data_IF_462943165561
#
_entry.id   IF_462943165561
#
_cell.length_a   1.000
_cell.length_b   1.000
_cell.length_c   1.000
_cell.angle_alpha   90.00
_cell.angle_beta   90.00
_cell.angle_gamma   90.00
#
_symmetry.space_group_name_H-M   'P 1'
#
loop_
_entity.id
_entity.type
_entity.pdbx_description
1 polymer ?
#
# COMPACT_ATOMS: atom_id res chain seq x y z
N UNK A 1 -1.60 -4.79 -3.15
CA UNK A 1 0.25 -5.51 -2.92
C UNK A 1 0.69 -4.30 -3.02
N UNK A 2 2.13 -4.36 -2.04
CA UNK A 2 3.04 -3.46 -2.21
C UNK A 2 4.41 -3.90 -2.55
N UNK A 3 5.27 -3.20 -3.71
CA UNK A 3 6.25 -3.55 -4.09
C UNK A 3 7.57 -2.62 -3.67
N UNK A 4 8.37 -2.83 -3.11
CA UNK A 4 9.44 -1.78 -2.56
C UNK A 4 10.99 -2.32 -3.76
N UNK A 5 11.78 -1.24 -4.04
CA UNK A 5 13.07 -1.83 -4.29
C UNK A 5 13.77 -1.85 -3.00
N UNK A 6 14.70 -2.65 -2.72
CA UNK A 6 15.37 -2.67 -1.84
C UNK A 6 16.91 -2.94 -2.04
N UNK A 7 17.77 -2.51 -1.64
CA UNK A 7 19.26 -3.22 -1.80
C UNK A 7 19.90 -3.91 -0.30
N UNK A 8 19.84 -5.12 -0.84
CA UNK A 8 20.07 -6.42 0.09
C UNK A 8 21.42 -6.80 -0.16
N UNK A 9 22.23 -6.68 1.22
CA UNK A 9 22.97 -6.79 1.72
C UNK A 9 23.54 -8.31 2.32
N UNK A 10 23.55 -9.48 2.67
CA UNK A 10 23.76 -10.74 3.53
C UNK A 10 25.13 -11.12 3.23
N UNK A 11 25.81 -11.13 4.95
CA UNK A 11 26.93 -11.36 4.88
C UNK A 11 26.85 -12.91 5.84
N UNK A 12 27.58 -14.01 5.51
CA UNK A 12 27.56 -14.84 6.43
C UNK A 12 28.88 -15.85 6.50
N UNK A 13 29.71 -16.59 7.63
CA UNK A 13 31.37 -17.12 7.98
C UNK A 13 30.66 -18.69 6.94
N UNK A 14 31.71 -18.99 6.35
CA UNK A 14 31.47 -20.31 5.87
C UNK A 14 33.63 -20.82 6.17
N UNK A 15 34.00 -21.48 7.10
CA UNK A 15 35.19 -21.51 7.85
C UNK A 15 36.18 -22.23 6.70
N UNK A 16 35.38 -23.03 6.07
CA UNK A 16 35.72 -23.94 4.78
C UNK A 16 36.32 -23.53 3.58
N UNK A 17 36.08 -22.17 3.53
CA UNK A 17 36.73 -20.90 2.41
C UNK A 17 37.47 -20.33 3.15
N UNK A 18 38.30 -20.39 4.22
CA UNK A 18 39.16 -19.22 4.99
C UNK A 18 40.38 -19.84 4.01
N UNK A 19 41.63 -19.02 3.86
CA UNK A 19 42.56 -19.11 3.41
C UNK A 19 43.93 -18.43 4.18
N UNK A 20 45.32 -18.71 4.16
CA UNK A 20 45.70 -17.88 4.93
C UNK A 20 46.54 -16.75 3.34
N UNK A 21 46.19 -15.81 3.24
CA UNK A 21 46.83 -14.54 2.13
C UNK A 21 47.76 -14.60 1.71
N UNK A 22 48.62 -14.47 2.86
CA UNK A 22 50.52 -14.44 2.49
C UNK A 22 50.77 -15.62 1.67
N UNK A 23 50.19 -17.04 1.34
CA UNK A 23 50.33 -18.19 0.87
C UNK A 23 50.24 -18.12 -0.78
N UNK A 24 49.20 -16.67 -0.79
CA UNK A 24 48.60 -16.77 -2.32
C UNK A 24 48.55 -15.24 -2.79
N UNK A 25 49.81 -14.38 -2.81
CA UNK A 25 50.25 -13.36 -3.25
C UNK A 25 49.62 -12.07 -2.63
N UNK A 26 49.09 -12.31 -0.98
CA UNK A 26 48.35 -11.78 -0.46
C UNK A 26 46.92 -11.56 -1.16
N UNK A 27 46.31 -11.75 -1.96
CA UNK A 27 44.85 -12.09 -2.32
C UNK A 27 44.36 -12.22 -0.96
N UNK A 28 43.03 -10.82 -0.38
CA UNK A 28 42.38 -10.92 1.14
C UNK A 28 41.24 -11.25 0.36
N UNK A 29 40.49 -11.06 -0.73
CA UNK A 29 39.23 -11.30 -1.02
C UNK A 29 39.02 -11.92 -2.62
N UNK A 30 38.47 -12.99 -2.58
CA UNK A 30 37.70 -13.46 -4.45
C UNK A 30 36.49 -13.31 -4.94
N UNK A 31 36.24 -13.18 -6.09
CA UNK A 31 34.63 -13.51 -6.45
C UNK A 31 34.42 -14.93 -6.68
N UNK A 32 33.57 -15.34 -6.49
CA UNK A 32 33.13 -16.86 -6.76
C UNK A 32 32.12 -16.77 -7.17
N UNK A 33 31.08 -17.62 -7.85
CA UNK A 33 29.79 -17.67 -8.45
C UNK A 33 28.95 -18.58 -7.38
N UNK A 34 27.85 -17.80 -6.83
CA UNK A 34 26.93 -18.75 -6.24
C UNK A 34 26.49 -19.73 -6.41
N UNK A 35 26.59 -20.14 -7.50
CA UNK A 35 26.19 -21.75 -7.89
C UNK A 35 27.66 -22.87 -7.71
N UNK A 36 28.16 -22.40 -6.65
CA UNK A 36 29.97 -23.19 -6.42
C UNK A 36 30.34 -23.20 -5.02
N UNK A 37 29.06 -22.41 -4.31
CA UNK A 37 28.56 -22.75 -2.93
C UNK A 37 27.44 -22.69 -1.91
N UNK A 38 27.69 -23.19 -1.27
CA UNK A 38 26.39 -22.99 -0.30
C UNK A 38 26.02 -21.39 -0.23
N UNK A 39 24.72 -20.92 -0.27
CA UNK A 39 24.18 -19.95 0.04
C UNK A 39 22.54 -19.86 0.63
N UNK A 40 22.75 -18.85 1.69
CA UNK A 40 21.56 -19.25 2.74
C UNK A 40 20.04 -18.80 1.51
N UNK A 41 19.17 -19.30 1.91
CA UNK A 41 18.14 -19.48 1.20
C UNK A 41 16.87 -18.40 2.38
N UNK A 42 16.82 -17.35 1.90
CA UNK A 42 15.66 -16.32 2.51
C UNK A 42 14.50 -15.89 1.98
N UNK A 43 13.21 -15.78 2.82
CA UNK A 43 12.03 -15.86 2.31
C UNK A 43 11.38 -14.41 2.72
N UNK A 44 10.61 -14.21 2.53
CA UNK A 44 9.86 -13.15 2.51
C UNK A 44 8.77 -13.44 3.37
N UNK A 45 7.98 -12.94 4.40
CA UNK A 45 7.47 -13.52 5.35
C UNK A 45 5.86 -12.58 4.56
N UNK A 46 4.76 -12.92 4.79
CA UNK A 46 3.81 -12.09 4.15
C UNK A 46 3.93 -11.55 2.52
N UNK A 47 4.70 -12.42 1.61
CA UNK A 47 5.18 -12.38 0.20
C UNK A 47 3.90 -13.01 -0.40
N UNK A 48 4.65 -13.11 -1.61
CA UNK A 48 3.74 -13.24 -2.57
C UNK A 48 4.12 -14.79 -2.81
N UNK A 49 3.68 -16.22 -2.91
CA UNK A 49 4.09 -17.45 -3.51
C UNK A 49 5.82 -17.35 -3.97
N UNK A 50 6.29 -16.48 -5.15
CA UNK A 50 7.10 -16.36 -5.27
C UNK A 50 8.58 -15.29 -5.28
N UNK A 51 8.23 -14.83 -3.85
CA UNK A 51 8.42 -13.68 -3.62
C UNK A 51 9.76 -14.70 -2.56
N UNK A 52 10.94 -14.52 -3.29
CA UNK A 52 12.57 -14.85 -3.65
C UNK A 52 13.02 -13.87 -2.96
N UNK A 53 14.03 -13.51 -1.93
CA UNK A 53 14.78 -12.29 -1.26
C UNK A 53 15.90 -11.93 -2.27
N UNK A 54 16.03 -13.24 -3.75
CA UNK A 54 16.81 -12.80 -4.99
C UNK A 54 16.88 -12.66 -6.31
N UNK A 55 16.98 -11.60 -6.86
CA UNK A 55 17.52 -12.16 -8.33
C UNK A 55 19.34 -11.24 -7.59
N UNK A 56 19.88 -11.91 -7.08
CA UNK A 56 21.10 -11.53 -6.66
C UNK A 56 21.83 -11.48 -7.90
N UNK A 57 23.14 -10.42 -8.11
CA UNK A 57 24.25 -11.18 -8.80
C UNK A 57 24.67 -12.48 -8.40
N UNK A 58 24.90 -13.17 -9.62
CA UNK A 58 25.49 -14.88 -9.44
C UNK A 58 26.73 -14.82 -9.06
N UNK A 59 27.24 -13.57 -8.55
CA UNK A 59 29.08 -13.36 -8.16
C UNK A 59 28.56 -12.92 -6.07
N UNK A 60 29.37 -13.42 -5.74
CA UNK A 60 29.69 -13.59 -4.79
C UNK A 60 30.98 -12.95 -3.99
N UNK A 61 31.07 -12.40 -2.83
CA UNK A 61 33.13 -11.86 -2.93
C UNK A 61 33.03 -12.68 -1.20
N UNK A 62 34.05 -13.55 -0.88
CA UNK A 62 34.81 -14.32 -0.18
C UNK A 62 36.11 -13.37 0.01
N UNK A 63 36.30 -13.39 1.78
CA UNK A 63 37.21 -13.09 2.07
C UNK A 63 38.13 -13.58 2.44
N UNK A 64 39.38 -13.47 2.68
CA UNK A 64 40.61 -14.43 3.26
C UNK A 64 40.05 -15.32 4.51
N UNK A 65 39.37 -14.28 5.62
CA UNK A 65 38.83 -14.80 6.59
C UNK A 65 37.58 -16.19 6.50
N UNK A 66 37.23 -16.22 5.59
CA UNK A 66 35.32 -16.80 5.53
C UNK A 66 34.21 -16.39 5.32
N UNK A 67 34.68 -15.31 5.26
CA UNK A 67 33.15 -14.40 5.51
C UNK A 67 33.06 -14.13 3.72
N UNK A 68 31.58 -14.31 3.54
CA UNK A 68 31.12 -14.43 2.58
C UNK A 68 29.95 -13.43 2.73
N UNK A 69 30.14 -12.50 1.38
CA UNK A 69 28.84 -11.56 0.83
C UNK A 69 28.44 -11.34 -0.33
N UNK A 70 27.43 -10.92 0.01
CA UNK A 70 25.85 -11.47 -1.41
C UNK A 70 25.46 -10.05 -0.81
N UNK A 71 25.17 -9.27 -2.32
CA UNK A 71 25.45 -7.97 -1.93
C UNK A 71 23.99 -7.64 -4.01
N UNK A 72 22.90 -7.27 -3.40
CA UNK A 72 22.28 -6.76 -5.19
C UNK A 72 20.65 -6.28 -4.90
N UNK A 73 20.33 -5.63 -5.54
CA UNK A 73 18.49 -4.75 -5.68
C UNK A 73 17.72 -6.17 -5.94
N UNK A 74 16.78 -6.42 -5.09
CA UNK A 74 15.74 -7.20 -5.15
C UNK A 74 14.37 -5.92 -5.11
N UNK A 75 13.07 -6.41 -5.83
CA UNK A 75 12.06 -6.12 -5.32
C UNK A 75 10.94 -6.95 -4.59
N UNK A 76 11.19 -6.29 -3.32
CA UNK A 76 10.29 -7.33 -1.94
C UNK A 76 8.55 -6.66 -2.39
N UNK A 77 7.84 -7.91 -2.85
CA UNK A 77 6.12 -7.67 -3.16
C UNK A 77 5.78 -8.64 -2.16
N UNK A 78 4.82 -7.54 -0.96
CA UNK A 78 4.30 -7.83 -0.32
C UNK A 78 2.99 -8.12 0.05
N UNK A 79 2.25 -8.35 0.93
CA UNK A 79 0.68 -7.85 0.99
C UNK A 79 0.46 -6.91 2.24
N UNK A 80 -0.14 -5.98 1.68
CA UNK A 80 -0.53 -4.76 2.92
C UNK A 80 -1.67 -5.09 3.43
N UNK A 81 -2.36 -4.76 4.24
CA UNK A 81 -3.61 -4.70 4.99
C UNK A 81 -4.15 -3.36 5.29
N UNK A 82 -4.76 -3.12 3.66
CA UNK A 82 -5.08 -1.26 3.53
C UNK A 82 -6.24 -1.20 4.40
N UNK A 83 -6.20 -0.31 5.86
CA UNK A 83 -7.49 0.42 6.11
C UNK A 83 -8.11 1.59 5.44
N UNK A 84 -9.50 1.53 5.01
CA UNK A 84 -10.22 1.91 3.91
C UNK A 84 -10.76 3.11 4.89
N UNK A 85 -11.04 3.19 5.98
CA UNK A 85 -11.66 4.07 6.83
C UNK A 85 -11.93 5.34 6.80
N UNK A 86 -10.14 6.27 6.74
CA UNK A 86 -10.08 7.52 6.17
C UNK A 86 -10.16 7.62 5.07
N UNK A 87 -10.82 7.06 3.74
CA UNK A 87 -9.82 6.99 2.48
C UNK A 87 -10.46 8.55 2.14
N UNK A 88 -10.25 9.52 1.27
CA UNK A 88 -8.45 9.55 0.53
C UNK A 88 -7.65 10.04 1.45
N UNK A 89 -7.67 10.23 3.23
CA UNK A 89 -6.84 10.73 3.83
C UNK A 89 -6.35 10.28 4.98
N UNK A 90 -6.19 8.80 4.48
CA UNK A 90 -5.30 7.43 5.05
C UNK A 90 -4.07 7.74 4.60
N UNK A 91 -3.88 6.96 6.28
CA UNK A 91 -2.23 6.64 6.01
C UNK A 91 -2.39 5.28 6.85
N UNK A 92 -1.43 4.41 6.14
CA UNK A 92 -1.02 3.07 5.98
C UNK A 92 0.53 2.54 6.95
N UNK A 93 0.49 1.08 7.34
CA UNK A 93 1.27 1.08 8.18
C UNK A 93 1.35 -0.30 7.40
N UNK A 94 2.66 -0.92 6.77
CA UNK A 94 3.06 -2.05 5.55
C UNK A 94 4.01 -2.39 5.88
N UNK A 95 4.27 -3.75 6.41
CA UNK A 95 5.42 -4.39 7.19
C UNK A 95 5.86 -5.61 6.32
N UNK A 96 6.51 -6.46 5.97
CA UNK A 96 7.44 -7.62 6.04
C UNK A 96 7.79 -8.05 7.26
N UNK A 97 8.40 -9.59 6.97
CA UNK A 97 9.87 -10.00 7.95
C UNK A 97 10.36 -10.92 6.50
N UNK A 98 11.70 -11.26 6.82
CA UNK A 98 12.31 -12.05 6.25
C UNK A 98 13.11 -12.99 7.27
N UNK A 99 12.47 -14.31 7.18
CA UNK A 99 13.08 -15.18 7.36
C UNK A 99 13.94 -16.53 6.32
N UNK A 100 14.53 -17.61 7.38
CA UNK A 100 15.42 -18.53 6.39
C UNK A 100 14.58 -19.97 6.42
N UNK A 101 14.48 -20.00 5.49
CA UNK A 101 13.69 -21.48 4.38
C UNK A 101 14.04 -22.70 5.52
N UNK A 102 15.38 -22.80 6.03
CA UNK A 102 15.89 -24.17 5.94
C UNK A 102 16.01 -24.34 7.76
N UNK A 103 14.92 -24.40 8.65
CA UNK A 103 15.32 -24.47 10.08
C UNK A 103 16.26 -25.53 10.66
N UNK A 104 16.49 -26.41 10.01
CA UNK A 104 17.02 -27.53 10.46
C UNK A 104 18.79 -27.40 10.48
N UNK A 105 19.29 -26.66 9.33
CA UNK A 105 20.92 -27.16 9.29
C UNK A 105 21.82 -26.19 9.10
N UNK A 106 20.97 -25.03 9.66
CA UNK A 106 22.44 -23.94 10.00
C UNK A 106 21.43 -22.87 11.04
N UNK A 107 22.06 -22.86 12.47
CA UNK A 107 22.09 -21.49 13.59
C UNK A 107 22.51 -19.88 12.55
N UNK A 108 21.55 -19.58 11.55
CA UNK A 108 21.75 -18.26 11.40
C UNK A 108 21.11 -17.39 11.93
N UNK A 109 21.78 -16.77 12.89
CA UNK A 109 21.22 -15.71 13.38
C UNK A 109 21.26 -14.13 12.57
N UNK A 110 19.75 -13.87 12.91
CA UNK A 110 20.12 -12.79 12.03
C UNK A 110 19.93 -11.44 12.58
N UNK A 111 21.36 -10.91 12.33
CA UNK A 111 20.83 -9.59 13.32
C UNK A 111 20.53 -8.51 12.40
N UNK A 112 19.62 -8.03 12.72
CA UNK A 112 19.04 -6.64 12.34
C UNK A 112 20.04 -5.64 12.61
N UNK A 113 20.50 -5.25 12.02
CA UNK A 113 21.71 -3.57 12.12
C UNK A 113 20.04 -2.80 11.76
N UNK A 114 19.56 -2.34 12.10
CA UNK A 114 18.37 -1.96 12.31
C UNK A 114 18.10 -0.23 12.53
N UNK A 115 19.12 0.38 11.48
CA UNK A 115 18.64 1.51 11.97
C UNK A 115 17.54 2.65 11.43
N UNK A 116 16.96 3.19 12.28
CA UNK A 116 15.87 3.75 12.05
C UNK A 116 16.18 4.54 11.13
N UNK A 117 16.37 4.94 10.28
CA UNK A 117 16.22 5.69 9.01
C UNK A 117 14.96 6.79 8.81
N UNK A 118 14.64 7.88 9.69
CA UNK A 118 13.98 8.77 8.92
C UNK A 118 14.04 9.52 7.78
N UNK A 119 13.18 9.36 6.91
CA UNK A 119 12.72 9.56 5.27
C UNK A 119 13.20 10.65 4.82
N UNK A 120 14.11 11.14 5.57
CA UNK A 120 14.50 12.91 5.30
C UNK A 120 15.82 12.71 4.40
N UNK A 121 15.87 11.69 3.74
CA UNK A 121 16.98 11.33 2.49
C UNK A 121 16.10 11.28 1.46
N UNK A 122 16.01 12.37 0.41
CA UNK A 122 15.31 12.68 -0.26
C UNK A 122 15.18 11.67 -1.89
N UNK A 123 16.21 10.47 -1.92
CA UNK A 123 16.26 9.94 -2.35
C UNK A 123 15.43 8.66 -2.54
N UNK A 124 14.62 8.54 -1.78
CA UNK A 124 13.67 7.65 -2.42
C UNK A 124 12.03 8.14 -3.30
N UNK A 125 12.67 7.75 -4.35
CA UNK A 125 11.31 7.75 -5.61
C UNK A 125 10.16 7.67 -4.95
N UNK A 126 9.47 8.67 -4.48
CA UNK A 126 8.12 8.70 -4.23
C UNK A 126 7.62 8.70 -5.21
N UNK A 127 6.91 7.61 -6.39
CA UNK A 127 6.25 7.94 -7.40
C UNK A 127 5.11 7.04 -7.60
N UNK A 128 3.90 7.79 -7.70
CA UNK A 128 2.65 7.34 -7.65
C UNK A 128 1.27 8.02 -6.55
N UNK A 129 0.80 7.36 -5.80
CA UNK A 129 -0.32 7.83 -5.03
C UNK A 129 0.16 7.79 -3.84
N UNK A 130 1.52 7.14 -3.27
CA UNK A 130 1.60 7.18 -2.10
C UNK A 130 3.18 7.70 -1.71
N UNK A 131 2.97 8.46 -0.23
CA UNK A 131 4.55 8.72 -0.17
C UNK A 131 4.75 8.51 1.16
N UNK A 132 6.10 7.96 1.14
CA UNK A 132 6.35 7.44 2.35
C UNK A 132 6.85 8.32 3.69
N UNK A 133 6.24 8.27 4.52
CA UNK A 133 6.37 9.30 5.69
C UNK A 133 7.94 8.26 6.62
N UNK A 134 8.21 7.35 6.89
CA UNK A 134 8.33 6.89 7.40
C UNK A 134 8.89 5.38 7.60
N UNK A 135 10.40 4.78 8.00
CA UNK A 135 10.55 3.09 8.11
C UNK A 135 10.94 2.98 9.11
N UNK A 136 10.72 1.60 9.81
CA UNK A 136 11.82 1.43 10.68
C UNK A 136 11.91 -0.35 10.54
N UNK A 137 12.86 -0.72 11.50
CA UNK A 137 12.73 -2.56 11.75
C UNK A 137 12.70 -2.30 12.75
N UNK A 138 12.07 -3.57 13.22
CA UNK A 138 11.98 -3.95 14.55
C UNK A 138 12.23 -5.64 14.62
N UNK A 139 12.46 -6.64 15.27
CA UNK A 139 12.65 -8.07 15.57
C UNK A 139 11.70 -8.58 15.75
N UNK A 140 10.95 -9.35 15.11
CA UNK A 140 9.62 -10.06 15.55
C UNK A 140 10.15 -11.61 16.02
N UNK A 141 9.56 -12.10 17.07
CA UNK A 141 9.43 -13.47 17.76
C UNK A 141 8.67 -14.13 17.42
N UNK A 142 8.81 -15.10 16.50
CA UNK A 142 7.75 -16.21 16.53
C UNK A 142 7.23 -17.00 17.54
N UNK A 143 6.09 -17.62 17.42
CA UNK A 143 6.16 -18.99 18.47
C UNK A 143 6.91 -19.88 18.85
N UNK A 144 8.15 -20.31 17.59
CA UNK A 144 8.69 -21.25 18.25
C UNK A 144 10.03 -19.96 18.66
N UNK A 145 9.98 -19.09 19.27
CA UNK A 145 10.90 -18.43 19.69
C UNK A 145 12.25 -18.20 18.79
N UNK A 146 12.07 -17.96 17.42
CA UNK A 146 12.80 -17.66 16.55
C UNK A 146 12.26 -16.29 16.33
N UNK A 147 13.85 -15.35 16.38
CA UNK A 147 13.95 -13.87 15.86
C UNK A 147 13.89 -13.99 14.63
N UNK A 148 13.27 -12.83 13.69
CA UNK A 148 13.44 -12.17 12.64
C UNK A 148 13.10 -10.97 12.43
N UNK A 149 13.98 -9.89 11.36
CA UNK A 149 13.93 -8.74 11.16
C UNK A 149 12.25 -8.99 10.67
N UNK A 150 11.48 -7.25 10.88
CA UNK A 150 10.06 -7.24 10.56
C UNK A 150 10.49 -5.75 9.82
N UNK A 151 10.45 -5.19 8.88
CA UNK A 151 10.40 -4.20 8.27
C UNK A 151 9.22 -3.94 7.36
N UNK A 152 9.01 -2.74 8.53
CA UNK A 152 8.06 -1.58 8.73
C UNK A 152 7.69 0.09 7.77
N UNK A 153 6.78 -0.29 7.09
CA UNK A 153 7.06 1.53 6.02
C UNK A 153 5.45 2.05 6.46
N UNK A 154 5.49 3.28 6.82
CA UNK A 154 4.20 4.21 7.07
C UNK A 154 4.33 5.36 5.73
N UNK A 155 2.86 4.53 4.81
CA UNK A 155 2.90 4.95 3.83
C UNK A 155 1.27 6.07 3.99
N UNK A 156 1.84 7.13 3.68
CA UNK A 156 0.36 8.19 3.13
C UNK A 156 -0.14 8.46 2.02
N UNK A 157 -1.49 8.66 1.98
CA UNK A 157 -2.05 8.91 0.11
C UNK A 157 -1.78 10.45 0.09
N UNK A 158 -1.28 10.65 -1.20
CA UNK A 158 -1.66 11.92 -2.22
C UNK A 158 -3.01 12.11 -2.33
N UNK A 159 -3.63 12.72 -1.46
CA UNK A 159 -4.65 12.99 -1.54
C UNK A 159 -5.73 14.41 -2.09
N UNK A 160 -4.65 15.22 -3.28
CA UNK A 160 -5.00 16.21 -4.33
C UNK A 160 -5.53 15.69 -4.55
N UNK A 161 -5.35 14.76 -5.82
CA UNK A 161 -6.34 13.98 -6.97
C UNK A 161 -7.28 13.46 -6.33
N UNK A 162 -7.66 12.60 -5.83
CA UNK A 162 -8.92 12.32 -5.12
C UNK A 162 -9.55 13.54 -4.62
N UNK A 163 -9.32 14.69 -4.00
CA UNK A 163 -9.98 15.26 -3.37
C UNK A 163 -11.01 16.21 -4.38
N UNK A 164 -9.58 16.74 -5.36
CA UNK A 164 -10.47 17.07 -7.06
C UNK A 164 -11.18 16.14 -7.30
N UNK A 165 -10.77 14.73 -7.89
CA UNK A 165 -11.76 14.19 -9.03
C UNK A 165 -13.04 13.63 -8.11
N UNK A 166 -12.90 13.01 -6.83
CA UNK A 166 -14.16 12.89 -6.29
C UNK A 166 -14.69 13.42 -5.07
N UNK A 167 -14.14 13.98 -4.12
CA UNK A 167 -14.88 14.62 -2.92
C UNK A 167 -15.89 15.97 -3.54
N UNK A 168 -15.01 16.86 -4.00
CA UNK A 168 -15.61 17.92 -4.70
C UNK A 168 -16.67 17.65 -6.00
N UNK A 169 -16.54 17.07 -6.77
CA UNK A 169 -18.00 16.78 -7.69
C UNK A 169 -19.03 16.40 -6.41
N UNK A 170 -18.64 15.41 -5.59
CA UNK A 170 -19.93 14.92 -4.65
C UNK A 170 -20.34 15.96 -3.89
N UNK A 171 -19.50 16.93 -3.31
CA UNK A 171 -20.20 18.29 -2.11
C UNK A 171 -20.67 19.04 -3.13
N UNK A 172 -19.91 18.93 -4.48
CA UNK A 172 -20.83 19.90 -5.36
C UNK A 172 -22.33 19.75 -5.59
N UNK A 173 -22.49 18.58 -6.25
CA UNK A 173 -24.12 17.89 -6.10
C UNK A 173 -24.63 17.82 -4.87
N UNK A 174 -23.87 17.71 -3.80
CA UNK A 174 -24.71 17.75 -2.33
C UNK A 174 -25.92 19.57 -2.25
N UNK A 175 -24.72 20.41 -2.85
CA UNK A 175 -25.19 21.71 -2.95
C UNK A 175 -25.99 21.80 -3.96
N UNK A 176 -26.20 21.32 -5.27
CA UNK A 176 -27.11 21.59 -6.20
C UNK A 176 -27.83 20.79 -6.05
N UNK A 177 -27.86 19.79 -5.31
CA UNK A 177 -29.77 19.41 -5.34
C UNK A 177 -30.71 20.22 -4.49
N UNK A 178 -30.45 20.77 -3.48
CA UNK A 178 -31.23 21.70 -2.47
C UNK A 178 -32.05 23.29 -3.37
N UNK A 179 -31.11 23.33 -4.69
CA UNK A 179 -31.07 24.02 -5.88
C UNK A 179 -32.50 24.19 -6.50
N UNK A 180 -32.48 22.71 -6.81
CA UNK A 180 -34.52 22.29 -6.96
C UNK A 180 -36.00 22.79 -6.83
N UNK A 181 -35.82 23.52 -5.67
CA UNK A 181 -36.57 24.44 -4.58
C UNK A 181 -36.69 25.62 -5.23
N UNK A 182 -36.07 26.64 -6.21
CA UNK A 182 -35.44 27.63 -6.90
C UNK A 182 -36.56 27.35 -7.65
N UNK A 183 -36.62 26.18 -8.51
CA UNK A 183 -36.94 26.64 -9.94
C UNK A 183 -38.42 26.40 -9.78
N UNK A 184 -39.66 27.22 -10.32
CA UNK A 184 -40.57 27.50 -10.52
C UNK A 184 -41.34 25.63 -10.69
N UNK A 185 -42.42 25.82 -10.18
CA UNK A 185 -43.39 24.64 -9.82
C UNK A 185 -43.96 24.08 -11.67
N UNK A 186 -44.01 24.98 -11.84
CA UNK A 186 -44.64 24.65 -13.45
C UNK A 186 -44.01 24.60 -14.47
N UNK A 187 -42.83 24.60 -14.89
CA UNK A 187 -42.05 23.87 -15.86
C UNK A 187 -41.83 22.82 -16.04
N UNK A 188 -42.23 22.08 -15.42
CA UNK A 188 -41.91 20.37 -15.29
C UNK A 188 -40.11 19.58 -15.15
N UNK A 189 -39.53 21.01 -14.97
CA UNK A 189 -38.14 20.42 -15.19
C UNK A 189 -37.79 20.30 -14.18
N UNK A 190 -38.10 20.16 -12.70
CA UNK A 190 -37.70 20.04 -11.58
C UNK A 190 -37.35 18.16 -11.71
N UNK A 191 -38.50 17.74 -12.07
CA UNK A 191 -38.03 16.03 -11.96
C UNK A 191 -36.95 15.55 -12.88
N UNK A 192 -36.44 15.95 -14.04
CA UNK A 192 -35.56 16.30 -14.92
C UNK A 192 -34.37 16.64 -14.58
N UNK A 193 -34.24 17.60 -13.64
CA UNK A 193 -33.30 17.95 -13.21
C UNK A 193 -32.66 17.67 -11.81
N UNK A 194 -33.71 16.71 -11.00
CA UNK A 194 -33.17 15.86 -10.07
C UNK A 194 -32.85 14.49 -10.52
N UNK A 195 -33.20 13.83 -11.54
CA UNK A 195 -33.29 12.80 -12.46
C UNK A 195 -31.51 12.56 -12.48
N UNK A 196 -31.27 13.68 -13.35
CA UNK A 196 -29.85 13.95 -13.65
C UNK A 196 -28.78 14.27 -12.50
N UNK A 197 -29.29 14.69 -11.21
CA UNK A 197 -28.30 14.92 -10.41
C UNK A 197 -28.31 13.57 -9.62
N UNK A 198 -28.94 12.71 -9.57
CA UNK A 198 -29.31 11.25 -9.05
C UNK A 198 -28.40 10.33 -9.99
N UNK A 199 -28.78 10.68 -11.05
CA UNK A 199 -27.94 9.51 -12.09
C UNK A 199 -26.41 9.88 -11.97
N UNK A 200 -25.83 11.41 -12.03
CA UNK A 200 -25.14 11.68 -11.50
C UNK A 200 -24.17 10.79 -10.41
N UNK A 201 -24.64 10.91 -9.26
CA UNK A 201 -24.34 10.16 -8.14
C UNK A 201 -24.17 8.97 -7.75
N UNK A 202 -25.05 7.97 -8.77
CA UNK A 202 -24.96 6.79 -9.15
C UNK A 202 -23.70 6.50 -9.86
N UNK A 203 -23.50 7.34 -11.03
CA UNK A 203 -21.91 7.06 -11.46
C UNK A 203 -20.90 6.84 -10.77
N UNK A 204 -21.08 8.72 -9.72
CA UNK A 204 -19.81 8.69 -8.89
C UNK A 204 -19.81 7.05 -7.81
N UNK A 205 -20.73 6.65 -7.71
CA UNK A 205 -21.06 5.84 -6.89
C UNK A 205 -20.32 4.18 -7.52
N UNK A 206 -20.51 3.94 -8.81
CA UNK A 206 -20.30 2.74 -9.49
C UNK A 206 -18.34 3.35 -9.77
N UNK A 207 -17.97 4.28 -10.25
CA UNK A 207 -16.30 4.74 -9.86
C UNK A 207 -15.81 4.21 -8.72
N UNK A 208 -16.49 5.11 -7.83
CA UNK A 208 -16.12 4.84 -6.38
C UNK A 208 -15.63 2.89 -5.47
N UNK A 209 -16.80 2.37 -6.12
CA UNK A 209 -16.85 1.04 -5.89
C UNK A 209 -15.67 0.35 -7.14
N UNK A 210 -15.07 0.85 -8.12
CA UNK A 210 -13.91 0.40 -8.62
C UNK A 210 -12.80 0.71 -8.35
N UNK A 211 -12.71 1.88 -7.55
CA UNK A 211 -11.56 2.25 -7.50
C UNK A 211 -10.77 1.71 -6.19
N UNK A 212 -12.38 2.08 -5.10
CA UNK A 212 -11.71 1.19 -3.81
C UNK A 212 -11.48 0.08 -3.61
N UNK A 213 -10.26 -0.66 -2.27
CA UNK A 213 -10.22 -1.88 -2.34
C UNK A 213 -11.35 -2.35 -1.53
N UNK A 214 -11.97 -3.77 -1.86
CA UNK A 214 -13.12 -4.27 -1.16
C UNK A 214 -12.44 -4.62 0.62
N UNK A 215 -12.89 -4.30 1.40
CA UNK A 215 -12.35 -3.83 2.43
C UNK A 215 -13.92 -4.74 3.20
N UNK A 216 -13.98 -5.97 3.80
CA UNK A 216 -15.34 -6.25 4.26
C UNK A 216 -15.11 -5.55 5.94
N UNK A 217 -13.74 -4.99 6.60
CA UNK A 217 -13.97 -4.87 8.04
C UNK A 217 -14.43 -3.39 7.97
N UNK A 218 -14.29 -2.32 7.40
CA UNK A 218 -14.67 -1.09 7.54
C UNK A 218 -15.42 -0.18 6.76
N UNK A 219 -16.43 0.27 7.09
CA UNK A 219 -16.74 1.16 6.20
C UNK A 219 -16.45 2.68 5.49
N UNK A 220 -16.01 3.41 4.27
CA UNK A 220 -15.22 4.33 4.61
C UNK A 220 -15.99 5.20 4.27
N UNK A 221 -15.45 6.50 5.36
CA UNK A 221 -16.27 7.88 5.20
C UNK A 221 -16.72 8.29 3.89
N UNK A 222 -16.04 7.87 2.86
CA UNK A 222 -16.51 8.84 1.44
C UNK A 222 -17.55 7.47 0.81
N UNK A 223 -17.60 6.24 1.48
CA UNK A 223 -19.16 5.81 1.14
C UNK A 223 -20.41 6.64 2.16
N UNK A 224 -20.05 6.66 3.65
CA UNK A 224 -20.96 6.78 4.03
C UNK A 224 -21.36 8.45 3.24
N UNK A 225 -20.52 9.56 3.08
CA UNK A 225 -21.01 10.74 2.38
C UNK A 225 -21.77 10.57 1.29
N UNK A 226 -21.24 9.58 0.34
CA UNK A 226 -22.42 9.03 -1.02
C UNK A 226 -23.66 8.16 -0.56
N UNK A 227 -24.28 7.95 0.24
CA UNK A 227 -25.12 7.63 0.86
C UNK A 227 -26.28 8.12 0.93
N UNK A 228 -25.32 9.99 2.05
CA UNK A 228 -26.20 10.73 2.07
C UNK A 228 -26.55 11.35 1.65
N UNK A 229 -25.78 11.59 0.09
CA UNK A 229 -25.81 12.31 -1.02
C UNK A 229 -27.12 11.97 -1.88
N UNK A 230 -27.29 10.75 -1.72
CA UNK A 230 -28.54 9.77 -2.42
C UNK A 230 -29.91 10.24 -1.80
N UNK A 231 -29.70 9.99 -0.29
CA UNK A 231 -30.65 9.83 0.32
C UNK A 231 -31.50 11.28 0.26
N UNK A 232 -30.13 12.46 0.38
CA UNK A 232 -30.81 13.82 0.09
C UNK A 232 -31.39 13.93 -0.75
N UNK A 233 -30.96 13.86 -2.18
CA UNK A 233 -31.00 13.27 -3.75
C UNK A 233 -32.98 12.61 -3.55
N UNK A 234 -33.37 11.75 -2.91
CA UNK A 234 -34.48 10.74 -2.74
C UNK A 234 -35.53 11.85 -1.86
N UNK A 235 -35.12 12.12 -0.87
CA UNK A 235 -35.80 13.51 -0.13
C UNK A 235 -36.30 14.32 -0.97
N UNK A 236 -35.09 15.15 -1.87
CA UNK A 236 -35.93 16.30 -2.56
C UNK A 236 -36.86 16.01 -3.90
N UNK A 237 -36.64 14.71 -4.11
CA UNK A 237 -37.61 13.96 -5.23
C UNK A 237 -39.22 14.06 -4.83
N UNK A 238 -39.08 13.28 -3.40
CA UNK A 238 -40.54 12.86 -2.80
C UNK A 238 -41.19 14.00 -2.83
N UNK A 239 -40.11 15.37 -1.65
CA UNK A 239 -40.76 16.49 -1.62
C UNK A 239 -41.29 17.49 -2.87
N UNK A 240 -40.59 17.05 -3.98
CA UNK A 240 -41.27 17.69 -5.07
C UNK A 240 -42.00 17.28 -5.62
N UNK A 241 -42.27 15.91 -5.68
CA UNK A 241 -43.12 15.02 -5.73
C UNK A 241 -44.91 16.14 -5.52
N UNK A 242 -44.60 16.15 -4.04
CA UNK A 242 -45.42 16.35 -3.06
C UNK A 242 -46.47 17.94 -3.95
N UNK A 243 -45.09 18.72 -3.45
CA UNK A 243 -45.69 19.97 -4.16
C UNK A 243 -46.17 20.03 -5.15
N UNK A 244 -45.80 19.82 -6.57
CA UNK A 244 -46.15 19.83 -7.86
C UNK A 244 -47.57 18.98 -7.74
N UNK A 245 -47.99 18.18 -6.98
CA UNK A 245 -49.56 17.59 -6.86
C UNK A 245 -50.07 18.52 -6.25
N UNK A 246 -49.58 18.83 -5.11
CA UNK A 246 -50.82 20.21 -4.53
C UNK A 246 -51.01 21.64 -5.54
N UNK A 247 -49.85 22.05 -6.02
CA UNK A 247 -49.85 22.87 -7.32
C UNK A 247 -51.08 22.72 -8.14
N UNK A 248 -51.28 21.43 -8.52
CA UNK A 248 -52.15 20.79 -9.67
C UNK A 248 -53.72 20.71 -9.07
N UNK A 249 -53.20 20.27 -7.55
CA UNK A 249 -54.67 20.14 -7.13
C UNK A 249 -55.17 21.54 -6.67
N UNK A 250 -54.81 23.13 -6.63
CA UNK A 250 -54.94 24.22 -6.74
C UNK A 250 -55.43 25.05 -7.77
N UNK A 251 -55.63 24.11 -8.68
CA UNK A 251 -55.67 24.46 -10.26
C UNK A 251 -56.90 24.52 -10.57
N UNK A 252 -57.50 23.24 -9.58
CA UNK A 252 -59.38 22.74 -10.02
C UNK A 252 -60.33 23.67 -8.81
#
# INVERSE_FOLDING_TARGET
>A
MMTVLAYVQIEWSQNDLSWNSTEYDNIESVLLDSSTIWVPTLRILVGSKDSHLYEMNNKLVVSSSGVVRAQGISYVTFRCKINVKKYPFDSQTCSFGIYKENLMLAKIEVDPNCERSSASNQDYITEGEWETLDYFCETFQDLNHEKYPRYSFVVRRRRVYYVITVVFPMVLTSVMIPLVFLIPAKTGEKISYLVTMFTSTAIFLGYISTVMPRSLSDTPYLAMLLLEVLCEGLCAMLATLWVVNKSDSVQF
#
